data_IF_205013792109
#
_entry.id   IF_205013792109
#
_cell.length_a   1.000
_cell.length_b   1.000
_cell.length_c   1.000
_cell.angle_alpha   90.00
_cell.angle_beta   90.00
_cell.angle_gamma   90.00
#
_symmetry.space_group_name_H-M   'P 1'
#
loop_
_entity.id
_entity.type
_entity.pdbx_description
1 polymer ?
2 water ?
#
# COMPACT_ATOMS: atom_id res chain seq x y z
N UNK A 34 15.11 -16.94 -13.16
CA UNK A 34 14.46 -16.54 -11.93
C UNK A 34 15.44 -16.09 -10.86
N UNK A 35 15.34 -14.83 -10.46
CA UNK A 35 16.23 -14.28 -9.45
C UNK A 35 15.97 -14.91 -8.08
N UNK A 36 17.04 -15.17 -7.34
CA UNK A 36 16.92 -15.79 -6.03
C UNK A 36 16.33 -14.81 -5.01
N UNK A 37 16.70 -13.54 -5.13
CA UNK A 37 16.20 -12.51 -4.23
C UNK A 37 16.52 -12.82 -2.77
N UNK A 38 17.80 -13.07 -2.51
CA UNK A 38 18.28 -13.40 -1.18
C UNK A 38 18.07 -12.27 -0.18
N UNK A 39 18.24 -11.03 -0.63
CA UNK A 39 18.06 -9.87 0.24
C UNK A 39 16.61 -9.79 0.69
N UNK A 40 15.69 -9.89 -0.26
CA UNK A 40 14.27 -9.85 0.04
C UNK A 40 13.91 -10.91 1.07
N UNK A 41 14.26 -12.15 0.78
CA UNK A 41 13.98 -13.26 1.68
C UNK A 41 14.55 -12.99 3.07
N UNK A 42 15.79 -12.53 3.12
CA UNK A 42 16.46 -12.22 4.38
C UNK A 42 15.65 -11.22 5.20
N UNK A 43 15.29 -10.11 4.57
CA UNK A 43 14.53 -9.07 5.26
C UNK A 43 13.18 -9.60 5.73
N UNK A 44 12.54 -10.41 4.90
CA UNK A 44 11.25 -10.99 5.22
C UNK A 44 11.34 -11.88 6.45
N UNK A 45 12.42 -12.64 6.55
CA UNK A 45 12.63 -13.54 7.68
C UNK A 45 13.00 -12.76 8.94
N UNK A 46 13.69 -11.64 8.75
CA UNK A 46 14.12 -10.81 9.87
C UNK A 46 12.97 -9.96 10.41
N UNK A 47 12.04 -9.60 9.54
CA UNK A 47 10.92 -8.78 9.94
C UNK A 47 9.73 -9.60 10.40
N UNK A 48 9.55 -10.77 9.79
CA UNK A 48 8.40 -11.61 10.12
C UNK A 48 8.83 -13.06 10.34
N UNK A 49 9.60 -13.31 11.41
CA UNK A 49 10.20 -14.64 11.61
C UNK A 49 9.16 -15.74 11.89
N UNK A 50 8.04 -15.36 12.50
CA UNK A 50 6.95 -16.30 12.81
C UNK A 50 6.09 -16.73 11.60
N UNK A 51 6.29 -16.10 10.44
CA UNK A 51 5.46 -16.44 9.28
C UNK A 51 5.98 -17.62 8.47
N UNK A 52 5.16 -18.66 8.38
CA UNK A 52 5.42 -19.79 7.51
C UNK A 52 4.73 -19.62 6.17
N UNK A 53 5.47 -19.14 5.18
CA UNK A 53 4.93 -18.90 3.84
C UNK A 53 4.26 -20.14 3.25
N UNK A 54 4.58 -21.30 3.79
CA UNK A 54 3.99 -22.55 3.30
C UNK A 54 2.47 -22.50 3.43
N UNK A 55 1.99 -21.80 4.45
CA UNK A 55 0.56 -21.67 4.68
C UNK A 55 -0.03 -20.28 4.48
N UNK A 56 0.74 -19.26 4.87
CA UNK A 56 0.38 -17.87 4.61
C UNK A 56 1.55 -17.13 3.98
N UNK A 57 1.61 -17.15 2.66
CA UNK A 57 2.70 -16.49 1.93
C UNK A 57 2.64 -14.97 2.05
N UNK A 58 3.80 -14.34 2.19
CA UNK A 58 3.87 -12.89 2.29
C UNK A 58 3.67 -12.26 0.92
N UNK A 59 2.96 -11.13 0.86
CA UNK A 59 2.82 -10.44 -0.42
C UNK A 59 4.18 -9.91 -0.85
N UNK A 60 4.64 -10.29 -2.04
CA UNK A 60 5.96 -9.85 -2.51
C UNK A 60 5.89 -8.87 -3.69
N UNK A 61 4.69 -8.67 -4.23
CA UNK A 61 4.51 -7.87 -5.44
C UNK A 61 3.02 -7.62 -5.70
N UNK A 62 2.73 -6.79 -6.69
CA UNK A 62 1.36 -6.56 -7.12
C UNK A 62 0.84 -7.75 -7.89
N UNK A 63 -0.48 -7.89 -7.92
CA UNK A 63 -1.12 -8.99 -8.62
C UNK A 63 -1.52 -8.56 -10.03
N UNK A 64 -1.05 -9.31 -11.05
CA UNK A 64 -1.44 -9.05 -12.45
C UNK A 64 -2.90 -9.43 -12.72
N UNK A 65 -3.46 -10.31 -11.90
CA UNK A 65 -4.88 -10.67 -12.03
C UNK A 65 -5.79 -9.69 -11.30
N UNK A 66 -5.47 -9.44 -10.03
CA UNK A 66 -6.31 -8.68 -9.11
C UNK A 66 -6.07 -7.17 -9.22
N UNK A 67 -6.47 -6.61 -10.35
CA UNK A 67 -6.33 -5.18 -10.62
C UNK A 67 -7.40 -4.74 -11.59
N UNK A 68 -7.45 -3.43 -11.84
CA UNK A 68 -8.38 -2.87 -12.79
C UNK A 68 -7.63 -2.65 -14.10
N UNK A 69 -8.36 -2.71 -15.20
CA UNK A 69 -7.73 -2.68 -16.52
C UNK A 69 -6.88 -1.43 -16.80
N UNK A 70 -7.24 -0.30 -16.19
CA UNK A 70 -6.50 0.95 -16.39
C UNK A 70 -5.12 0.94 -15.73
N UNK A 71 -4.82 -0.12 -14.99
CA UNK A 71 -3.52 -0.26 -14.33
C UNK A 71 -2.60 -1.17 -15.13
N UNK A 72 -1.38 -0.70 -15.40
CA UNK A 72 -0.38 -1.54 -16.02
C UNK A 72 0.81 -1.73 -15.11
N UNK A 73 1.37 -2.95 -15.08
CA UNK A 73 2.47 -3.30 -14.17
C UNK A 73 3.80 -3.47 -14.89
N UNK A 74 4.90 -3.22 -14.18
CA UNK A 74 6.24 -3.46 -14.71
C UNK A 74 7.22 -3.65 -13.56
N UNK A 75 8.50 -3.85 -13.88
CA UNK A 75 9.55 -4.12 -12.88
C UNK A 75 9.18 -5.28 -11.96
N UNK A 76 8.94 -6.45 -12.55
CA UNK A 76 8.60 -7.66 -11.79
C UNK A 76 7.36 -7.47 -10.94
N UNK A 77 6.45 -6.65 -11.45
CA UNK A 77 5.19 -6.30 -10.79
C UNK A 77 5.35 -5.47 -9.53
N UNK A 78 6.41 -4.66 -9.46
CA UNK A 78 6.54 -3.71 -8.37
C UNK A 78 6.15 -2.30 -8.79
N UNK A 79 6.23 -2.01 -10.09
CA UNK A 79 5.86 -0.68 -10.58
C UNK A 79 4.46 -0.61 -11.16
N UNK A 80 3.69 0.36 -10.69
CA UNK A 80 2.32 0.52 -11.15
C UNK A 80 2.20 1.77 -12.01
N UNK A 81 1.64 1.62 -13.21
CA UNK A 81 1.47 2.73 -14.17
C UNK A 81 -0.01 2.98 -14.44
N UNK A 82 -0.42 4.25 -14.42
CA UNK A 82 -1.76 4.61 -14.87
C UNK A 82 -1.77 4.82 -16.38
N UNK A 83 -2.69 4.16 -17.07
CA UNK A 83 -2.72 4.22 -18.53
C UNK A 83 -4.12 4.38 -19.14
N UNK A 84 -5.04 5.01 -18.40
CA UNK A 84 -6.42 5.16 -18.84
C UNK A 84 -6.90 6.58 -19.18
N UNK A 85 -8.22 6.74 -19.23
CA UNK A 85 -8.83 8.02 -19.56
C UNK A 85 -8.43 9.09 -18.55
N UNK A 86 -8.91 8.95 -17.32
CA UNK A 86 -8.62 9.90 -16.27
C UNK A 86 -9.50 11.14 -16.36
N UNK A 87 -10.73 10.95 -16.81
CA UNK A 87 -11.68 12.05 -16.95
C UNK A 87 -12.33 12.40 -15.62
N UNK A 88 -12.82 11.38 -14.92
CA UNK A 88 -13.48 11.58 -13.64
C UNK A 88 -13.06 10.51 -12.63
N UNK A 89 -13.65 10.57 -11.44
CA UNK A 89 -13.35 9.60 -10.38
C UNK A 89 -13.73 8.19 -10.81
N UNK A 90 -14.59 8.08 -11.81
CA UNK A 90 -15.02 6.78 -12.32
C UNK A 90 -13.93 6.16 -13.19
N UNK A 91 -12.75 6.78 -13.18
CA UNK A 91 -11.61 6.28 -13.94
C UNK A 91 -10.48 5.87 -13.00
N UNK A 92 -10.79 5.82 -11.71
CA UNK A 92 -9.83 5.40 -10.69
C UNK A 92 -9.53 3.90 -10.79
N UNK A 93 -8.26 3.53 -10.69
CA UNK A 93 -7.88 2.12 -10.79
C UNK A 93 -6.91 1.68 -9.69
N UNK A 94 -7.28 0.62 -8.98
CA UNK A 94 -6.44 0.09 -7.91
C UNK A 94 -5.85 -1.28 -8.23
N UNK A 95 -4.80 -1.64 -7.50
CA UNK A 95 -4.22 -2.96 -7.60
C UNK A 95 -4.03 -3.52 -6.18
N UNK A 96 -4.24 -4.82 -6.00
CA UNK A 96 -3.98 -5.48 -4.73
C UNK A 96 -2.67 -6.25 -4.82
N UNK A 97 -2.08 -6.57 -3.68
CA UNK A 97 -0.91 -7.42 -3.65
C UNK A 97 -1.34 -8.84 -3.98
N UNK A 98 -0.38 -9.70 -4.32
CA UNK A 98 -0.65 -11.11 -4.60
C UNK A 98 -1.26 -11.84 -3.41
N UNK A 99 -0.96 -11.38 -2.20
CA UNK A 99 -1.43 -12.05 -0.99
C UNK A 99 -1.81 -11.07 0.10
N UNK A 100 -2.76 -11.47 0.96
CA UNK A 100 -3.13 -10.68 2.13
C UNK A 100 -2.09 -10.80 3.23
N UNK A 101 -2.04 -9.80 4.09
CA UNK A 101 -1.07 -9.75 5.17
C UNK A 101 -1.33 -10.88 6.14
N UNK A 102 -0.32 -11.73 6.36
CA UNK A 102 -0.47 -12.82 7.33
C UNK A 102 -0.58 -12.27 8.75
N UNK A 103 -1.51 -12.81 9.54
CA UNK A 103 -1.66 -12.40 10.93
C UNK A 103 -0.36 -12.63 11.70
N UNK A 104 0.34 -13.71 11.32
CA UNK A 104 1.59 -14.09 11.96
C UNK A 104 2.68 -13.02 11.83
N UNK A 105 2.40 -11.97 11.05
CA UNK A 105 3.35 -10.88 10.94
C UNK A 105 3.46 -10.16 12.26
N UNK A 106 2.35 -10.11 13.00
CA UNK A 106 2.29 -9.30 14.21
C UNK A 106 2.14 -7.84 13.83
N UNK A 107 3.21 -7.28 13.29
CA UNK A 107 3.18 -5.96 12.69
C UNK A 107 3.65 -6.10 11.24
N UNK A 108 2.96 -5.45 10.30
CA UNK A 108 3.36 -5.51 8.89
C UNK A 108 3.67 -4.12 8.33
N UNK A 109 4.65 -4.05 7.43
CA UNK A 109 5.00 -2.77 6.83
C UNK A 109 5.28 -2.88 5.32
N UNK A 110 4.94 -1.83 4.57
CA UNK A 110 5.37 -1.73 3.19
C UNK A 110 5.47 -0.27 2.81
N UNK A 111 6.24 0.01 1.77
CA UNK A 111 6.48 1.39 1.33
C UNK A 111 6.27 1.57 -0.15
N UNK A 112 5.87 2.77 -0.53
CA UNK A 112 5.61 3.07 -1.93
C UNK A 112 6.39 4.32 -2.31
N UNK A 113 7.15 4.23 -3.39
CA UNK A 113 7.91 5.39 -3.80
C UNK A 113 7.13 6.00 -4.95
N UNK A 114 6.88 7.31 -4.88
CA UNK A 114 6.18 8.01 -5.95
C UNK A 114 7.15 8.38 -7.06
N UNK A 115 7.16 7.59 -8.13
CA UNK A 115 8.07 7.85 -9.24
C UNK A 115 7.62 9.10 -10.00
N UNK A 116 6.30 9.26 -10.15
CA UNK A 116 5.73 10.45 -10.78
C UNK A 116 4.28 10.71 -10.42
N UNK A 117 3.98 11.96 -10.08
CA UNK A 117 2.62 12.36 -9.73
C UNK A 117 1.73 12.48 -10.96
N UNK A 118 2.31 12.26 -12.13
CA UNK A 118 1.56 12.34 -13.37
C UNK A 118 0.94 13.70 -13.61
N UNK A 119 -0.39 13.73 -13.71
CA UNK A 119 -1.11 14.97 -13.97
C UNK A 119 -1.57 15.68 -12.70
N UNK A 120 -2.50 15.05 -11.98
CA UNK A 120 -3.04 15.65 -10.76
C UNK A 120 -2.57 14.96 -9.48
N UNK A 121 -1.87 13.84 -9.62
CA UNK A 121 -1.39 13.11 -8.46
C UNK A 121 -2.51 12.55 -7.62
N UNK A 122 -3.52 11.99 -8.28
CA UNK A 122 -4.65 11.40 -7.58
C UNK A 122 -4.36 9.95 -7.17
N UNK A 123 -3.50 9.80 -6.17
CA UNK A 123 -2.86 8.52 -5.82
C UNK A 123 -3.23 8.11 -4.41
N UNK A 124 -3.66 6.86 -4.25
CA UNK A 124 -4.06 6.38 -2.94
C UNK A 124 -3.26 5.16 -2.50
N UNK A 125 -2.83 5.16 -1.25
CA UNK A 125 -2.10 4.02 -0.72
C UNK A 125 -2.78 3.44 0.53
N UNK A 126 -2.89 2.12 0.60
CA UNK A 126 -3.47 1.49 1.77
C UNK A 126 -3.80 0.01 1.68
N UNK A 127 -4.97 -0.32 2.20
CA UNK A 127 -5.37 -1.69 2.40
C UNK A 127 -6.79 -1.88 1.90
N UNK A 128 -7.06 -3.02 1.30
CA UNK A 128 -8.43 -3.34 1.00
C UNK A 128 -8.68 -4.83 1.16
N UNK A 129 -9.89 -5.17 1.62
CA UNK A 129 -10.30 -6.56 1.72
C UNK A 129 -10.41 -7.14 0.32
N UNK A 130 -10.57 -8.45 0.24
CA UNK A 130 -10.66 -9.14 -1.04
C UNK A 130 -12.01 -8.80 -1.67
N UNK A 131 -12.06 -8.73 -2.99
CA UNK A 131 -13.33 -8.49 -3.67
C UNK A 131 -13.90 -7.10 -3.50
N UNK A 132 -13.16 -6.24 -2.81
CA UNK A 132 -13.45 -4.81 -2.83
C UNK A 132 -13.30 -4.33 -4.28
N UNK A 133 -14.20 -3.46 -4.72
CA UNK A 133 -14.17 -2.94 -6.08
C UNK A 133 -12.85 -2.23 -6.44
N UNK A 134 -12.25 -2.63 -7.55
CA UNK A 134 -10.98 -2.06 -7.98
C UNK A 134 -11.15 -0.82 -8.86
N UNK A 135 -12.40 -0.49 -9.18
CA UNK A 135 -12.69 0.68 -10.00
C UNK A 135 -12.76 1.92 -9.12
N UNK A 136 -11.76 2.08 -8.26
CA UNK A 136 -11.70 3.23 -7.36
C UNK A 136 -10.34 3.35 -6.69
N UNK A 137 -10.23 4.28 -5.75
CA UNK A 137 -9.00 4.48 -5.00
C UNK A 137 -9.16 3.88 -3.62
N UNK A 138 -8.07 3.43 -3.02
CA UNK A 138 -8.15 2.83 -1.69
C UNK A 138 -8.90 3.74 -0.71
N UNK A 139 -9.79 3.15 0.09
CA UNK A 139 -10.54 3.94 1.06
C UNK A 139 -11.97 4.26 0.70
N UNK A 140 -12.27 4.41 -0.59
CA UNK A 140 -13.64 4.74 -1.02
C UNK A 140 -14.69 3.67 -0.66
N UNK A 141 -14.42 2.41 -0.98
CA UNK A 141 -15.36 1.33 -0.67
C UNK A 141 -15.30 0.81 0.76
N UNK A 142 -16.30 0.01 1.10
CA UNK A 142 -16.34 -0.68 2.38
C UNK A 142 -15.14 -1.62 2.46
N UNK A 143 -14.54 -1.69 3.64
CA UNK A 143 -13.39 -2.56 3.89
C UNK A 143 -12.19 -2.18 3.02
N UNK A 144 -12.04 -0.88 2.82
CA UNK A 144 -10.94 -0.28 2.07
C UNK A 144 -10.46 0.93 2.88
N UNK A 145 -9.16 1.21 2.80
CA UNK A 145 -8.55 2.21 3.66
C UNK A 145 -7.50 2.90 2.82
N UNK A 146 -7.47 4.23 2.84
CA UNK A 146 -6.58 4.97 1.96
C UNK A 146 -6.05 6.28 2.52
N UNK A 147 -4.85 6.63 2.08
CA UNK A 147 -4.19 7.90 2.36
C UNK A 147 -3.89 8.49 0.97
N UNK A 148 -4.49 9.64 0.62
CA UNK A 148 -4.35 10.15 -0.75
C UNK A 148 -3.34 11.28 -0.85
N UNK A 149 -2.61 11.31 -1.96
CA UNK A 149 -1.56 12.29 -2.14
C UNK A 149 -1.99 13.70 -2.50
N UNK A 150 -3.07 13.83 -3.27
CA UNK A 150 -3.54 15.16 -3.66
C UNK A 150 -3.99 16.01 -2.48
N UNK A 151 -4.68 15.42 -1.50
CA UNK A 151 -5.23 16.20 -0.39
C UNK A 151 -4.67 15.83 0.99
N UNK A 152 -3.85 14.79 1.07
CA UNK A 152 -3.34 14.33 2.36
C UNK A 152 -4.40 13.73 3.28
N UNK A 153 -5.59 13.48 2.73
CA UNK A 153 -6.70 12.97 3.53
C UNK A 153 -6.65 11.46 3.76
N UNK A 154 -7.31 11.01 4.82
CA UNK A 154 -7.50 9.58 5.03
C UNK A 154 -8.94 9.19 4.73
N UNK A 155 -9.11 8.00 4.16
CA UNK A 155 -10.41 7.51 3.74
C UNK A 155 -10.69 6.17 4.37
N UNK A 156 -11.55 6.18 5.38
CA UNK A 156 -11.91 5.00 6.15
C UNK A 156 -13.27 4.48 5.70
N UNK A 157 -13.29 3.70 4.62
CA UNK A 157 -14.52 3.05 4.12
C UNK A 157 -15.64 3.99 3.62
N UNK A 158 -15.27 5.08 2.95
CA UNK A 158 -16.24 6.02 2.39
C UNK A 158 -15.62 6.96 1.34
N UNK A 159 -16.47 7.54 0.50
CA UNK A 159 -16.02 8.47 -0.52
C UNK A 159 -15.57 9.79 0.09
N UNK A 160 -15.97 10.03 1.33
CA UNK A 160 -15.61 11.26 2.04
C UNK A 160 -14.37 11.05 2.89
N UNK A 161 -13.39 11.93 2.72
CA UNK A 161 -12.14 11.83 3.45
C UNK A 161 -12.05 12.74 4.66
N UNK A 162 -11.01 12.54 5.46
CA UNK A 162 -10.78 13.33 6.66
C UNK A 162 -9.33 13.80 6.72
N UNK A 163 -9.13 15.03 7.21
CA UNK A 163 -7.78 15.58 7.34
C UNK A 163 -6.93 14.65 8.19
N UNK A 164 -5.89 14.07 7.60
CA UNK A 164 -5.02 13.15 8.32
C UNK A 164 -3.54 13.52 8.31
N UNK A 165 -2.99 13.71 7.11
CA UNK A 165 -1.60 14.10 6.98
C UNK A 165 -1.39 15.10 5.86
N UNK A 166 -0.14 15.28 5.46
CA UNK A 166 0.20 16.22 4.39
C UNK A 166 0.14 15.55 3.02
N UNK A 167 0.10 16.36 1.97
CA UNK A 167 0.06 15.83 0.61
C UNK A 167 1.42 15.28 0.23
N UNK A 168 1.45 14.39 -0.76
CA UNK A 168 2.68 13.81 -1.22
C UNK A 168 2.66 13.78 -2.75
N UNK A 169 3.85 13.66 -3.34
CA UNK A 169 3.98 13.64 -4.79
C UNK A 169 5.30 13.01 -5.21
N UNK A 170 5.74 13.33 -6.43
CA UNK A 170 6.98 12.80 -6.98
C UNK A 170 8.14 12.94 -6.00
N UNK A 171 8.88 11.86 -5.81
CA UNK A 171 10.03 11.86 -4.92
C UNK A 171 9.75 11.32 -3.53
N UNK A 172 8.53 11.54 -3.05
CA UNK A 172 8.15 11.08 -1.73
C UNK A 172 8.07 9.55 -1.59
N UNK A 173 8.43 9.06 -0.41
CA UNK A 173 8.15 7.69 -0.01
C UNK A 173 7.02 7.67 1.03
N UNK A 174 6.02 6.83 0.80
CA UNK A 174 4.88 6.71 1.71
C UNK A 174 4.80 5.29 2.25
N UNK A 175 4.68 5.19 3.57
CA UNK A 175 4.69 3.88 4.19
C UNK A 175 3.37 3.55 4.82
N UNK A 176 3.12 2.26 4.98
CA UNK A 176 1.87 1.85 5.60
C UNK A 176 2.16 0.73 6.57
N UNK A 177 1.77 0.94 7.82
CA UNK A 177 2.09 0.01 8.88
C UNK A 177 0.81 -0.47 9.53
N UNK A 178 0.60 -1.78 9.53
CA UNK A 178 -0.57 -2.36 10.15
C UNK A 178 -0.14 -3.09 11.40
N UNK A 179 -0.72 -2.72 12.54
CA UNK A 179 -0.44 -3.43 13.78
C UNK A 179 -1.55 -4.46 13.99
N UNK A 180 -1.21 -5.72 13.75
CA UNK A 180 -2.17 -6.83 13.86
C UNK A 180 -2.41 -7.25 15.31
N UNK A 181 -1.75 -6.57 16.25
CA UNK A 181 -1.97 -6.85 17.65
C UNK A 181 -3.06 -5.94 18.21
N UNK A 182 -2.88 -4.63 18.10
CA UNK A 182 -3.91 -3.71 18.59
C UNK A 182 -4.82 -3.19 17.48
N UNK A 183 -4.72 -3.82 16.31
CA UNK A 183 -5.67 -3.56 15.24
C UNK A 183 -5.67 -2.10 14.78
N UNK A 184 -4.49 -1.52 14.61
CA UNK A 184 -4.38 -0.14 14.16
C UNK A 184 -3.48 0.03 12.94
N UNK A 185 -3.63 1.17 12.27
CA UNK A 185 -2.82 1.47 11.10
C UNK A 185 -2.34 2.92 11.12
N UNK A 186 -1.09 3.13 10.73
CA UNK A 186 -0.59 4.49 10.55
C UNK A 186 0.26 4.55 9.29
N UNK A 187 0.31 5.72 8.66
CA UNK A 187 1.17 5.93 7.51
C UNK A 187 2.43 6.66 7.93
N UNK A 188 3.45 6.60 7.08
CA UNK A 188 4.66 7.39 7.27
C UNK A 188 5.01 8.16 6.00
N UNK A 189 5.58 9.35 6.16
CA UNK A 189 6.09 10.09 5.00
C UNK A 189 7.57 10.40 5.17
N UNK A 190 8.38 9.87 4.25
CA UNK A 190 9.81 10.12 4.25
C UNK A 190 10.46 9.84 5.61
N UNK A 191 10.18 8.65 6.13
CA UNK A 191 10.77 8.22 7.38
C UNK A 191 10.07 8.70 8.63
N UNK A 192 9.03 9.52 8.47
CA UNK A 192 8.40 10.16 9.62
C UNK A 192 6.95 9.75 9.79
N UNK A 193 6.63 9.19 10.94
CA UNK A 193 5.29 8.71 11.22
C UNK A 193 4.27 9.86 11.26
N UNK A 194 3.19 9.69 10.53
CA UNK A 194 2.05 10.55 10.69
C UNK A 194 1.27 9.83 11.78
N UNK A 195 0.10 10.31 12.16
CA UNK A 195 -0.54 9.62 13.27
C UNK A 195 -1.13 8.25 12.94
N UNK A 196 -1.78 7.65 13.93
CA UNK A 196 -2.69 6.54 13.66
C UNK A 196 -3.73 7.08 12.71
N UNK A 197 -4.09 6.30 11.70
CA UNK A 197 -5.09 6.70 10.73
C UNK A 197 -6.38 5.93 10.98
N UNK A 198 -6.25 4.63 11.23
CA UNK A 198 -7.41 3.77 11.42
C UNK A 198 -7.26 2.83 12.63
N UNK A 199 -8.38 2.51 13.27
CA UNK A 199 -8.38 1.59 14.39
C UNK A 199 -9.42 0.54 14.07
N UNK A 200 -9.37 -0.59 14.79
CA UNK A 200 -10.28 -1.72 14.56
C UNK A 200 -10.37 -2.20 13.13
N UNK A 201 -9.24 -2.39 12.48
CA UNK A 201 -9.27 -2.89 11.11
C UNK A 201 -9.78 -4.33 11.05
N UNK A 202 -10.43 -4.70 9.94
CA UNK A 202 -10.85 -6.08 9.68
C UNK A 202 -9.64 -6.94 9.33
N UNK A 203 -9.84 -8.26 9.26
CA UNK A 203 -8.70 -9.15 9.01
C UNK A 203 -8.48 -9.39 7.52
N UNK A 204 -7.32 -9.95 7.16
CA UNK A 204 -7.04 -10.40 5.80
C UNK A 204 -7.11 -9.29 4.75
N UNK A 205 -6.29 -8.27 4.99
CA UNK A 205 -6.28 -7.08 4.17
C UNK A 205 -5.13 -7.16 3.19
N UNK A 206 -5.36 -6.70 1.96
CA UNK A 206 -4.35 -6.68 0.91
C UNK A 206 -3.75 -5.29 0.78
N UNK A 207 -2.41 -5.19 0.78
CA UNK A 207 -1.79 -3.91 0.40
C UNK A 207 -2.34 -3.45 -0.96
N UNK A 208 -2.81 -2.21 -1.05
CA UNK A 208 -3.33 -1.70 -2.31
C UNK A 208 -2.84 -0.30 -2.62
N UNK A 209 -2.74 -0.05 -3.92
CA UNK A 209 -2.37 1.24 -4.46
C UNK A 209 -3.40 1.59 -5.54
N UNK A 210 -3.75 2.87 -5.63
CA UNK A 210 -4.71 3.33 -6.62
C UNK A 210 -4.27 4.59 -7.33
N UNK A 211 -4.56 4.65 -8.63
CA UNK A 211 -4.22 5.80 -9.45
C UNK A 211 -5.46 6.31 -10.16
N UNK A 212 -5.35 7.45 -10.85
CA UNK A 212 -6.49 8.01 -11.55
C UNK A 212 -6.07 9.02 -12.63
N UNK A 213 -4.88 9.57 -12.49
CA UNK A 213 -4.38 10.55 -13.44
C UNK A 213 -3.30 9.97 -14.34
N UNK A 214 -3.28 10.41 -15.60
CA UNK A 214 -2.30 9.94 -16.57
C UNK A 214 -0.88 10.39 -16.22
N UNK A 215 0.07 9.46 -16.27
CA UNK A 215 1.45 9.78 -15.96
C UNK A 215 1.86 9.34 -14.57
N UNK A 216 0.88 9.01 -13.74
CA UNK A 216 1.15 8.56 -12.38
C UNK A 216 1.87 7.22 -12.37
N UNK A 217 2.98 7.15 -11.64
CA UNK A 217 3.77 5.93 -11.55
C UNK A 217 4.34 5.75 -10.14
N UNK A 218 4.12 4.58 -9.54
CA UNK A 218 4.62 4.31 -8.19
C UNK A 218 5.31 2.95 -8.07
N UNK A 219 6.38 2.90 -7.28
CA UNK A 219 7.11 1.67 -6.98
C UNK A 219 6.82 1.22 -5.55
N UNK A 220 6.61 -0.07 -5.37
CA UNK A 220 6.40 -0.63 -4.04
C UNK A 220 7.70 -1.18 -3.48
N UNK A 221 7.83 -1.11 -2.16
CA UNK A 221 8.90 -1.82 -1.48
C UNK A 221 8.23 -2.75 -0.48
N UNK A 222 8.21 -4.06 -0.80
CA UNK A 222 7.59 -5.09 0.06
C UNK A 222 8.61 -5.78 0.96
N UNK A 223 9.80 -5.20 1.01
CA UNK A 223 10.92 -5.82 1.69
C UNK A 223 12.16 -5.98 0.82
N UNK A 224 12.03 -5.69 -0.48
CA UNK A 224 13.15 -5.79 -1.42
C UNK A 224 14.32 -4.91 -0.99
N UNK A 225 14.00 -3.76 -0.41
CA UNK A 225 15.01 -2.77 -0.07
C UNK A 225 14.82 -2.34 1.37
N UNK A 226 15.87 -1.78 1.99
CA UNK A 226 15.66 -1.25 3.35
C UNK A 226 14.59 -0.17 3.31
N UNK A 227 13.84 -0.02 4.39
CA UNK A 227 12.80 0.98 4.43
C UNK A 227 13.34 2.28 4.97
N UNK A 228 12.74 3.38 4.52
CA UNK A 228 13.10 4.71 5.02
C UNK A 228 12.69 4.83 6.48
N UNK A 229 11.47 4.41 6.79
CA UNK A 229 11.02 4.46 8.18
C UNK A 229 11.74 3.38 8.96
N UNK A 230 12.11 3.69 10.20
CA UNK A 230 12.88 2.77 11.05
C UNK A 230 11.89 1.74 11.59
N UNK A 231 11.45 0.83 10.72
CA UNK A 231 10.38 -0.08 11.08
C UNK A 231 10.81 -0.98 12.23
N UNK A 232 12.05 -1.43 12.20
CA UNK A 232 12.57 -2.30 13.24
C UNK A 232 12.55 -1.66 14.63
N UNK A 233 12.84 -0.36 14.71
CA UNK A 233 12.73 0.35 15.99
C UNK A 233 11.30 0.33 16.50
N UNK A 234 10.34 0.59 15.62
CA UNK A 234 8.95 0.60 16.05
C UNK A 234 8.56 -0.79 16.54
N UNK A 235 8.98 -1.80 15.80
CA UNK A 235 8.72 -3.19 16.15
C UNK A 235 9.32 -3.56 17.50
N UNK A 236 10.46 -2.95 17.86
CA UNK A 236 11.12 -3.28 19.12
C UNK A 236 10.30 -2.93 20.36
N UNK A 237 9.46 -1.92 20.25
CA UNK A 237 8.45 -1.64 21.29
C UNK A 237 7.39 -2.76 21.42
N UNK A 238 7.51 -3.77 20.57
CA UNK A 238 6.62 -4.93 20.58
C UNK A 238 7.48 -6.20 20.43
#
# INVERSE_FOLDING_TARGET
>A
LAAGPGPAGGAPTPALVAGSSAAAPFPHGDSALNEQEKELQRRLKRLYPAVDEQETPLPRSWSPKDKFSYIGLSQNNLRVHYKGHGKTPKDAASVRATHPIPAACGIYYFEVKIVSKGRDGYMGIGLSAQGVNMNRLPGWDKHSYGYHGDDGHSFCSSGTGQPYGPTFTTGDVIGCCVNLINNTCFYTKNGHSLGIAFTDLPPNLYPTVGLQTPGEVVDANFGQHPFVFDIEDYMREWRTKIQ
#
